data_IF_436656177911
#
_entry.id   IF_436656177911
#
_cell.length_a   1.000
_cell.length_b   1.000
_cell.length_c   1.000
_cell.angle_alpha   90.00
_cell.angle_beta   90.00
_cell.angle_gamma   90.00
#
_symmetry.space_group_name_H-M   'P 1'
#
loop_
_entity.id
_entity.type
_entity.pdbx_description
1 polymer ?
#
# COMPACT_ATOMS: atom_id res chain seq x y z
N UNK A 1 -12.15 11.44 49.33
CA UNK A 1 -10.81 12.25 48.74
C UNK A 1 -10.18 11.25 47.23
N UNK A 2 -10.98 12.07 46.14
CA UNK A 2 -11.33 11.39 45.21
C UNK A 2 -9.97 11.62 44.15
N UNK A 3 -9.92 10.10 43.26
CA UNK A 3 -8.45 9.59 42.98
C UNK A 3 -9.10 9.78 41.21
N UNK A 4 -8.32 11.36 40.86
CA UNK A 4 -7.64 11.57 39.48
C UNK A 4 -8.40 10.96 38.57
N UNK A 5 -10.05 11.98 37.91
CA UNK A 5 -10.16 11.53 36.52
C UNK A 5 -9.34 12.83 35.50
N UNK A 6 -8.16 12.54 35.14
CA UNK A 6 -7.02 13.15 34.35
C UNK A 6 -7.80 12.75 32.91
N UNK A 7 -8.36 13.70 31.83
CA UNK A 7 -8.27 13.26 30.67
C UNK A 7 -7.50 12.50 29.66
N UNK A 8 -6.93 11.55 29.42
CA UNK A 8 -6.09 11.24 28.83
C UNK A 8 -6.79 11.49 27.36
N UNK A 9 -5.52 12.27 26.87
CA UNK A 9 -5.35 12.83 25.57
C UNK A 9 -5.52 11.88 24.58
N UNK A 10 -6.19 11.57 23.98
CA UNK A 10 -7.02 10.45 22.74
C UNK A 10 -5.01 10.10 22.05
N UNK A 11 -4.14 9.61 22.74
CA UNK A 11 -2.89 9.57 21.95
C UNK A 11 -3.28 8.77 20.76
N UNK A 12 -3.05 9.83 19.63
CA UNK A 12 -2.75 8.80 18.22
C UNK A 12 -3.64 8.39 17.71
N UNK A 13 -4.57 8.84 17.39
CA UNK A 13 -5.32 9.00 16.06
C UNK A 13 -4.81 9.79 14.71
N UNK A 14 -3.26 9.85 14.90
CA UNK A 14 -2.86 10.67 13.81
C UNK A 14 -3.65 10.10 12.32
N UNK A 15 -4.38 11.45 12.26
CA UNK A 15 -5.22 11.69 10.61
C UNK A 15 -4.40 12.50 10.01
N UNK A 16 -3.59 11.16 9.21
CA UNK A 16 -2.24 11.69 8.02
C UNK A 16 -3.37 11.96 7.17
N UNK A 17 -4.72 11.60 6.48
CA UNK A 17 -5.31 12.26 5.84
C UNK A 17 -5.54 13.35 5.36
N UNK A 18 -5.17 14.32 6.51
CA UNK A 18 -5.18 15.76 6.44
C UNK A 18 -4.04 16.43 5.56
N UNK A 19 -2.78 15.99 5.15
CA UNK A 19 -1.41 16.36 5.06
C UNK A 19 -1.47 15.46 3.43
N UNK A 20 -1.79 16.38 2.59
CA UNK A 20 -0.90 16.45 1.56
C UNK A 20 -0.23 15.81 0.85
N UNK A 21 1.27 16.54 1.58
CA UNK A 21 2.40 15.51 1.73
C UNK A 21 2.25 14.11 2.02
N UNK A 22 1.67 13.61 2.57
CA UNK A 22 1.21 12.17 2.92
C UNK A 22 0.44 11.55 1.80
N UNK A 23 -0.79 12.28 1.60
CA UNK A 23 -1.49 11.32 1.00
C UNK A 23 -0.60 11.64 -1.03
N UNK A 24 0.33 12.72 -1.16
CA UNK A 24 1.27 12.56 -2.76
C UNK A 24 2.16 11.47 -2.08
N UNK A 25 2.79 11.20 -1.03
CA UNK A 25 4.12 10.45 -0.60
C UNK A 25 3.42 9.03 -0.44
N UNK A 26 2.58 8.61 -0.03
CA UNK A 26 1.92 7.42 -0.05
C UNK A 26 1.52 6.81 -1.59
N UNK A 27 0.67 7.61 -2.36
CA UNK A 27 0.35 7.97 -3.58
C UNK A 27 1.88 7.06 -5.05
N UNK A 28 2.81 7.93 -4.32
CA UNK A 28 3.73 7.79 -5.04
C UNK A 28 4.54 6.27 -4.87
N UNK A 29 4.19 6.15 -3.54
CA UNK A 29 5.24 4.91 -2.94
C UNK A 29 4.38 3.71 -3.93
N UNK A 30 2.70 3.46 -3.40
CA UNK A 30 2.28 2.34 -3.90
C UNK A 30 2.54 2.51 -5.28
N UNK A 31 2.67 3.63 -6.31
CA UNK A 31 2.60 3.34 -7.81
C UNK A 31 4.29 2.84 -7.99
N UNK A 32 5.12 3.64 -7.31
CA UNK A 32 6.44 2.68 -7.58
C UNK A 32 6.77 1.21 -6.93
N UNK A 33 6.20 0.99 -6.32
CA UNK A 33 5.67 -0.56 -5.77
C UNK A 33 5.16 -1.65 -7.43
N UNK A 34 4.18 -0.67 -7.29
CA UNK A 34 3.03 -1.43 -8.86
C UNK A 34 4.01 -1.33 -9.36
N UNK A 35 4.75 -0.43 -10.46
CA UNK A 35 6.07 -0.49 -11.63
C UNK A 35 7.22 -1.38 -11.48
N UNK A 36 7.83 -1.77 -10.26
CA UNK A 36 8.60 -2.35 -9.51
C UNK A 36 7.86 -3.57 -9.61
N UNK A 37 6.77 -4.56 -9.11
CA UNK A 37 5.76 -5.92 -9.53
C UNK A 37 5.55 -6.16 -10.77
N UNK A 38 5.27 -5.22 -11.86
CA UNK A 38 5.26 -4.90 -13.21
C UNK A 38 6.89 -5.62 -13.95
N UNK A 39 7.88 -4.65 -13.42
CA UNK A 39 9.14 -4.94 -14.04
C UNK A 39 9.34 -6.55 -13.84
N UNK A 40 9.04 -7.42 -12.78
CA UNK A 40 9.66 -8.08 -12.54
C UNK A 40 8.77 -9.41 -12.78
N UNK A 41 7.52 -9.27 -13.05
CA UNK A 41 6.57 -9.89 -14.02
C UNK A 41 7.09 -10.15 -15.47
N UNK A 42 7.43 -9.03 -15.94
CA UNK A 42 8.48 -8.94 -17.50
C UNK A 42 9.67 -9.69 -17.22
N UNK A 43 10.21 -9.81 -16.47
CA UNK A 43 11.70 -10.37 -16.00
C UNK A 43 10.93 -12.28 -15.73
N UNK A 44 10.22 -12.18 -15.34
CA UNK A 44 9.57 -13.83 -15.19
C UNK A 44 8.98 -14.67 -16.09
N UNK A 45 8.03 -13.55 -17.35
CA UNK A 45 7.74 -13.67 -18.56
C UNK A 45 8.90 -14.53 -19.13
N UNK A 46 10.47 -13.87 -19.32
CA UNK A 46 11.63 -13.95 -20.35
C UNK A 46 11.91 -15.09 -19.64
N UNK A 47 12.48 -15.69 -18.41
CA UNK A 47 12.34 -16.59 -17.81
C UNK A 47 12.04 -17.95 -18.46
N UNK A 48 10.24 -17.87 -18.92
CA UNK A 48 10.06 -19.04 -19.33
C UNK A 48 10.27 -19.94 -17.96
N UNK A 49 10.11 -19.96 -16.81
CA UNK A 49 10.55 -21.17 -15.74
C UNK A 49 8.68 -21.57 -15.03
N UNK A 50 8.98 -23.05 -15.04
CA UNK A 50 7.83 -23.61 -14.64
C UNK A 50 7.11 -23.22 -13.64
N UNK A 51 7.49 -22.78 -13.00
CA UNK A 51 7.09 -22.44 -11.66
C UNK A 51 6.63 -20.43 -11.83
N UNK A 52 6.87 -19.75 -12.62
CA UNK A 52 6.51 -18.35 -12.95
C UNK A 52 5.46 -18.02 -13.19
N UNK A 53 4.63 -19.02 -13.70
CA UNK A 53 3.02 -18.26 -13.66
C UNK A 53 2.74 -17.98 -11.98
N UNK A 54 2.53 -19.35 -11.21
CA UNK A 54 2.05 -19.12 -10.33
C UNK A 54 2.48 -17.64 -9.22
N UNK A 55 4.03 -17.50 -9.48
CA UNK A 55 4.38 -16.10 -9.12
C UNK A 55 4.19 -15.19 -9.59
N UNK A 56 3.68 -14.97 -11.16
CA UNK A 56 3.31 -14.15 -11.92
C UNK A 56 1.69 -13.77 -11.16
N UNK A 57 0.91 -14.71 -11.23
CA UNK A 57 -0.36 -14.64 -10.52
C UNK A 57 -0.51 -13.84 -9.16
N UNK A 58 0.66 -14.15 -8.56
CA UNK A 58 0.53 -13.69 -7.06
C UNK A 58 1.07 -12.44 -7.31
N UNK A 59 1.98 -11.88 -8.22
CA UNK A 59 1.79 -10.55 -8.57
C UNK A 59 1.09 -9.62 -9.38
N UNK A 60 0.24 -10.15 -9.72
CA UNK A 60 -0.99 -9.57 -10.63
C UNK A 60 -2.01 -9.18 -9.21
N UNK A 61 -2.14 -10.50 -8.39
CA UNK A 61 -3.17 -9.76 -7.41
C UNK A 61 -2.62 -8.96 -6.45
N UNK A 62 -1.19 -8.87 -6.54
CA UNK A 62 -0.66 -7.92 -5.67
C UNK A 62 -0.64 -5.99 -6.37
N UNK A 63 -0.38 -6.51 -7.36
CA UNK A 63 -1.13 -5.09 -8.13
C UNK A 63 -2.49 -4.56 -7.97
N UNK A 64 -3.39 -5.84 -8.40
CA UNK A 64 -4.80 -5.16 -8.37
C UNK A 64 -5.16 -4.82 -7.06
N UNK A 65 -4.68 -5.19 -5.57
CA UNK A 65 -4.95 -4.54 -4.62
C UNK A 65 -4.55 -3.56 -4.53
N UNK A 66 -3.13 -3.22 -4.77
CA UNK A 66 -2.56 -2.00 -4.82
C UNK A 66 -2.98 -0.90 -5.38
N UNK A 67 -4.11 -0.83 -6.67
CA UNK A 67 -4.28 -0.27 -7.75
C UNK A 67 -5.93 0.21 -7.07
N UNK A 68 -6.69 -1.09 -6.51
CA UNK A 68 -7.79 -0.74 -5.55
C UNK A 68 -7.67 -0.07 -4.08
N UNK A 69 -6.53 -0.16 -3.62
CA UNK A 69 -6.11 0.25 -2.73
C UNK A 69 -6.16 2.19 -3.05
N UNK A 70 -5.52 2.23 -4.05
CA UNK A 70 -5.74 3.78 -4.58
C UNK A 70 -6.35 4.32 -4.79
N UNK A 71 -7.77 3.45 -5.95
CA UNK A 71 -8.83 4.15 -6.33
C UNK A 71 -9.71 3.96 -5.08
N UNK A 72 -9.75 3.91 -4.05
CA UNK A 72 -10.63 3.60 -2.55
C UNK A 72 -10.23 4.47 -1.94
N UNK A 73 -8.81 5.49 -1.90
CA UNK A 73 -7.86 5.90 -1.21
C UNK A 73 -8.76 7.36 -1.69
N UNK A 74 -8.65 7.81 -2.79
CA UNK A 74 -9.42 9.26 -3.16
C UNK A 74 -10.63 9.68 -3.28
N UNK A 75 -11.60 8.29 -2.92
CA UNK A 75 -12.88 8.39 -2.29
C UNK A 75 -13.32 9.10 -1.15
#
# INVERSE_FOLDING_TARGET
MNRSNIPIPDASRVELGHYDSVRTHVRQQVCDEVRKLERRIETLKLTQAPHAEIIISAYERMIERKRGFLQNWDM
#
